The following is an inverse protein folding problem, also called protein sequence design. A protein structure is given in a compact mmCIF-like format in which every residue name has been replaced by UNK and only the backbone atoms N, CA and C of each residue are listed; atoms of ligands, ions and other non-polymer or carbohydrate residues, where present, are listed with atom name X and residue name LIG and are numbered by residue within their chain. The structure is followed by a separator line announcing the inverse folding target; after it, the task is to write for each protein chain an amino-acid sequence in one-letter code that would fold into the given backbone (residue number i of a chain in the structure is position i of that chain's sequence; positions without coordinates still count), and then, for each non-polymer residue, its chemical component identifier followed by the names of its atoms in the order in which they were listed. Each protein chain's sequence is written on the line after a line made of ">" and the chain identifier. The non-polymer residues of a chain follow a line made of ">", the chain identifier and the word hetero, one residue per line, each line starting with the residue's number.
data_IF_053384106384
#
_entry.id   IF_053384106384
#
_cell.length_a   1.000
_cell.length_b   1.000
_cell.length_c   1.000
_cell.angle_alpha   90.00
_cell.angle_beta   90.00
_cell.angle_gamma   90.00
#
_symmetry.space_group_name_H-M   'P 1'
#
loop_
_entity.id
_entity.type
_entity.pdbx_description
1 polymer ?
#
# COMPACT_ATOMS: atom_id res chain seq x y z
N UNK A 1 -12.32 3.90 10.07
CA UNK A 1 -13.01 2.40 8.99
C UNK A 1 -12.59 3.52 7.96
N UNK A 2 -11.66 3.36 7.12
CA UNK A 2 -11.30 4.31 5.50
C UNK A 2 -11.87 3.68 4.40
N UNK A 3 -12.62 5.09 3.83
CA UNK A 3 -12.93 4.27 2.48
C UNK A 3 -12.05 3.82 1.71
N UNK A 4 -12.51 2.58 1.06
CA UNK A 4 -11.59 2.01 0.14
C UNK A 4 -11.16 2.85 -0.86
N UNK A 5 -10.36 3.10 -1.13
CA UNK A 5 -9.64 4.70 -1.88
C UNK A 5 -8.15 3.72 -2.97
N UNK A 6 -8.43 2.51 -2.83
CA UNK A 6 -7.80 1.75 -4.26
C UNK A 6 -8.68 0.69 -4.67
N UNK A 7 -8.12 0.50 -6.12
CA UNK A 7 -9.20 0.08 -6.83
C UNK A 7 -9.15 -1.54 -6.71
N UNK A 8 -9.88 -2.50 -7.33
CA UNK A 8 -9.41 -3.49 -7.69
C UNK A 8 -9.02 -4.18 -8.93
N UNK A 9 -9.06 -3.60 -9.70
CA UNK A 9 -8.24 -3.88 -11.17
C UNK A 9 -7.70 -2.48 -11.33
N UNK A 10 -8.60 -1.45 -11.87
CA UNK A 10 -7.57 -0.07 -12.05
C UNK A 10 -8.54 0.98 -12.26
N UNK A 11 -8.51 2.27 -11.69
CA UNK A 11 -9.73 3.55 -12.16
C UNK A 11 -8.98 4.63 -11.79
N UNK A 12 -9.15 5.67 -12.89
CA UNK A 12 -9.01 7.18 -12.32
C UNK A 12 -9.60 7.72 -11.49
N UNK A 13 -8.93 8.58 -10.51
CA UNK A 13 -8.51 9.53 -9.57
C UNK A 13 -8.35 10.73 -9.91
N UNK A 14 -9.04 11.53 -10.27
CA UNK A 14 -8.44 12.77 -11.01
C UNK A 14 -7.60 12.12 -12.17
N UNK A 15 -6.55 12.67 -11.88
CA UNK A 15 -5.50 12.67 -13.16
C UNK A 15 -4.63 11.53 -13.16
N UNK A 16 -4.85 10.62 -12.11
CA UNK A 16 -3.83 10.00 -11.51
C UNK A 16 -5.07 8.39 -11.81
N UNK A 17 -4.19 7.53 -13.02
CA UNK A 17 -4.52 6.44 -12.63
C UNK A 17 -3.48 5.42 -11.93
N UNK A 18 -4.73 4.55 -11.41
CA UNK A 18 -4.78 3.39 -10.52
C UNK A 18 -4.53 2.49 -10.75
N UNK A 19 -3.55 1.34 -11.37
CA UNK A 19 -3.75 -0.15 -11.14
C UNK A 19 -3.26 -1.10 -10.22
N UNK A 20 -3.72 -1.40 -9.84
CA UNK A 20 -3.47 -3.20 -9.17
C UNK A 20 -2.94 -3.89 -9.64
N UNK A 21 -1.96 -4.23 -9.68
CA UNK A 21 -0.69 -5.07 -10.42
C UNK A 21 -0.74 -6.61 -10.07
N UNK A 22 -0.68 -6.33 -8.56
CA UNK A 22 -0.81 -7.39 -7.82
C UNK A 22 -1.37 -7.58 -6.42
N UNK A 23 -1.84 -8.69 -5.71
CA UNK A 23 -2.88 -8.53 -4.46
C UNK A 23 -1.97 -10.16 -3.76
N UNK A 24 -1.93 -10.00 -2.59
CA UNK A 24 -0.88 -11.43 -1.89
C UNK A 24 -2.13 -10.90 -0.52
N UNK A 25 -2.89 -12.00 -0.43
CA UNK A 25 -3.36 -12.39 0.97
C UNK A 25 -3.15 -13.31 2.13
N UNK A 26 -3.04 -12.53 2.95
CA UNK A 26 -2.56 -13.39 4.32
C UNK A 26 -3.19 -13.73 5.61
N UNK A 27 -3.61 -14.06 6.23
CA UNK A 27 -3.88 -14.23 7.51
C UNK A 27 -4.45 -12.63 8.05
N UNK A 28 -3.38 -11.90 8.29
CA UNK A 28 -3.12 -10.61 9.18
C UNK A 28 -2.81 -9.77 8.40
N UNK A 29 -2.79 -9.72 7.10
CA UNK A 29 -1.83 -8.81 5.88
C UNK A 29 -2.93 -8.95 4.44
N UNK A 30 -2.84 -7.91 4.21
CA UNK A 30 -3.32 -8.05 2.69
C UNK A 30 -2.31 -6.95 1.85
N UNK A 31 -1.48 -7.79 0.97
CA UNK A 31 -0.32 -6.95 0.54
C UNK A 31 -0.92 -5.98 -1.27
N UNK A 32 -0.75 -5.29 -1.60
CA UNK A 32 -1.05 -4.79 -2.80
C UNK A 32 0.30 -3.98 -3.58
N UNK A 33 0.20 -4.37 -4.91
CA UNK A 33 1.17 -3.36 -5.67
C UNK A 33 0.60 -2.91 -6.73
N UNK A 34 0.55 -1.39 -6.65
CA UNK A 34 -0.41 -0.32 -7.84
C UNK A 34 1.13 0.28 -9.03
N UNK A 35 0.28 0.37 -9.33
CA UNK A 35 0.95 0.97 -10.56
C UNK A 35 0.47 2.62 -10.64
N UNK A 36 0.58 3.99 -10.69
CA UNK A 36 0.06 4.39 -10.12
C UNK A 36 0.85 5.72 -11.94
N UNK A 37 -0.25 5.81 -12.25
CA UNK A 37 0.38 6.76 -13.79
C UNK A 37 0.04 8.31 -13.76
N UNK A 38 0.40 9.34 -14.40
CA UNK A 38 -0.40 10.61 -14.56
C UNK A 38 0.28 10.94 -15.58
N UNK A 39 -0.47 11.66 -16.50
CA UNK A 39 -0.48 12.40 -18.08
C UNK A 39 0.12 14.07 -17.34
N UNK A 40 1.18 14.40 -17.72
CA UNK A 40 1.43 15.77 -17.59
C UNK A 40 1.74 16.04 -18.43
N UNK A 41 2.03 17.91 -18.56
CA UNK A 41 2.49 18.46 -20.25
C UNK A 41 3.96 17.47 -20.54
N UNK A 42 4.61 17.69 -19.40
CA UNK A 42 6.16 17.07 -19.66
C UNK A 42 6.17 15.77 -19.67
N UNK A 43 5.19 15.05 -20.07
CA UNK A 43 5.13 13.60 -20.28
C UNK A 43 3.96 12.54 -19.20
N UNK A 44 4.59 11.26 -19.29
CA UNK A 44 4.00 10.65 -18.76
C UNK A 44 4.88 9.79 -17.35
N UNK A 45 4.31 10.23 -16.29
CA UNK A 45 5.26 9.89 -15.14
C UNK A 45 4.55 8.97 -14.31
N UNK A 46 5.01 7.39 -14.24
CA UNK A 46 5.04 6.29 -14.06
C UNK A 46 5.75 6.04 -12.13
N UNK A 47 4.63 5.54 -10.98
CA UNK A 47 5.43 4.89 -9.80
C UNK A 47 4.56 3.88 -9.34
N UNK A 48 5.58 3.14 -8.81
CA UNK A 48 5.07 1.50 -8.24
C UNK A 48 5.38 1.76 -6.92
N UNK A 49 4.13 1.69 -6.16
CA UNK A 49 3.57 1.63 -5.01
C UNK A 49 3.31 0.33 -4.13
N UNK A 50 3.78 0.07 -2.82
CA UNK A 50 3.81 -1.30 -2.02
C UNK A 50 2.56 -0.86 -1.59
N UNK A 51 1.62 -1.28 -1.15
CA UNK A 51 0.32 -1.07 -0.10
C UNK A 51 0.62 -2.03 0.63
N UNK A 52 0.40 -2.34 2.30
CA UNK A 52 1.02 -2.87 2.99
C UNK A 52 -0.58 -2.54 4.19
N UNK A 53 -1.69 -3.80 4.30
CA UNK A 53 -2.80 -3.28 5.13
C UNK A 53 -2.79 -4.57 5.77
N UNK A 54 -2.57 -3.77 7.05
CA UNK A 54 -2.90 -4.90 8.38
C UNK A 54 -4.42 -4.88 8.60
N UNK A 55 -4.95 -5.96 8.70
CA UNK A 55 -6.67 -6.27 8.61
C UNK A 55 -7.22 -6.67 10.01
N UNK A 56 -5.97 -7.10 10.73
CA UNK A 56 -6.66 -7.95 12.38
C UNK A 56 -6.41 -6.52 13.53
N UNK A 57 -6.44 -5.67 13.48
CA UNK A 57 -6.18 -4.71 14.34
C UNK A 57 -7.80 -4.35 15.11
N UNK A 58 -8.00 -5.23 16.10
CA UNK A 58 -9.46 -4.70 16.68
C UNK A 58 -9.76 -3.21 17.35
N UNK A 59 -10.52 -2.55 17.58
CA UNK A 59 -11.17 -1.38 17.71
C UNK A 59 -10.25 -1.01 19.47
N UNK A 60 -10.81 -2.19 20.00
CA UNK A 60 -10.64 -2.13 21.42
C UNK A 60 -9.63 -3.06 22.15
N UNK A 61 -8.56 -3.48 21.29
CA UNK A 61 -7.68 -4.41 21.81
C UNK A 61 -6.33 -3.85 21.60
N UNK A 62 -5.14 -5.08 21.95
CA UNK A 62 -3.73 -4.73 21.18
C UNK A 62 -3.73 -5.47 19.86
N UNK A 63 -3.42 -5.61 19.14
CA UNK A 63 -2.98 -6.72 17.79
C UNK A 63 -2.13 -7.49 18.23
N UNK A 64 -2.20 -8.29 17.69
CA UNK A 64 -1.38 -9.51 17.86
C UNK A 64 0.00 -9.15 17.39
N UNK A 65 0.71 -9.45 18.32
CA UNK A 65 2.49 -8.55 18.59
C UNK A 65 3.08 -9.26 17.90
N UNK A 66 2.95 -10.28 17.52
CA UNK A 66 4.24 -11.29 16.66
C UNK A 66 3.77 -10.96 15.12
N UNK A 67 2.09 -10.53 14.96
CA UNK A 67 1.68 -10.68 13.25
C UNK A 67 2.46 -8.59 13.13
N UNK A 68 2.12 -8.03 14.24
CA UNK A 68 2.65 -6.54 13.86
C UNK A 68 4.01 -6.57 13.67
N UNK A 69 5.42 -6.56 14.64
CA UNK A 69 6.39 -7.07 14.49
C UNK A 69 6.94 -7.65 12.58
N UNK A 70 5.88 -8.28 12.45
CA UNK A 70 6.38 -9.31 11.15
C UNK A 70 5.80 -8.13 10.25
N UNK A 71 4.47 -7.85 10.29
CA UNK A 71 4.62 -6.52 8.75
C UNK A 71 5.43 -5.36 8.98
N UNK A 72 5.97 -5.13 10.28
CA UNK A 72 7.24 -3.97 10.68
C UNK A 72 8.45 -4.31 9.78
N UNK A 73 8.65 -5.52 10.07
CA UNK A 73 9.87 -6.40 9.16
C UNK A 73 9.74 -6.38 7.52
N UNK A 74 8.71 -6.94 7.16
CA UNK A 74 8.43 -6.43 5.71
C UNK A 74 8.73 -5.60 5.26
N UNK A 75 7.81 -4.21 5.80
CA UNK A 75 7.87 -3.11 5.34
C UNK A 75 9.76 -2.81 5.46
N UNK A 76 10.43 -2.79 6.21
CA UNK A 76 11.84 -3.11 6.19
C UNK A 76 12.91 -3.31 4.93
N UNK A 77 11.94 -5.04 5.05
CA UNK A 77 12.69 -5.30 3.79
C UNK A 77 12.33 -5.04 2.39
N UNK A 78 11.41 -4.31 2.31
CA UNK A 78 10.79 -4.07 1.00
C UNK A 78 11.95 -2.87 0.94
N UNK A 79 12.07 -1.79 1.63
CA UNK A 79 12.54 -0.66 1.78
C UNK A 79 14.01 -0.44 1.84
N UNK A 80 14.48 -1.62 2.03
CA UNK A 80 16.00 -1.89 2.03
C UNK A 80 16.14 -2.58 0.46
N UNK A 81 14.91 -3.15 -0.12
CA UNK A 81 15.30 -3.69 -1.15
C UNK A 81 15.42 -2.61 -2.81
N UNK A 82 14.01 -1.40 -1.98
CA UNK A 82 14.00 -0.73 -3.50
C UNK A 82 14.03 0.52 -2.67
N UNK A 83 15.57 1.06 -2.27
CA UNK A 83 15.94 2.25 -2.34
C UNK A 83 15.17 3.34 -2.66
N UNK A 84 14.04 4.25 -2.06
CA UNK A 84 13.40 5.53 -2.68
C UNK A 84 13.45 6.31 -2.02
N UNK A 85 13.68 7.42 -2.45
CA UNK A 85 13.60 8.96 -1.89
C UNK A 85 12.34 9.50 -1.57
N UNK A 86 11.75 9.00 -1.05
CA UNK A 86 10.19 9.42 -1.09
C UNK A 86 9.59 8.75 0.86
N UNK A 87 9.02 9.69 1.55
CA UNK A 87 8.71 9.20 3.18
C UNK A 87 7.61 7.85 2.77
N UNK A 88 7.20 6.95 4.07
CA UNK A 88 6.54 6.27 3.96
C UNK A 88 5.27 6.98 4.78
N UNK A 89 4.11 6.37 3.99
CA UNK A 89 3.01 7.12 4.22
C UNK A 89 2.21 5.96 5.06
N UNK A 90 1.85 6.25 6.49
CA UNK A 90 0.95 5.28 7.98
C UNK A 90 -0.68 6.36 7.14
N UNK A 91 -1.25 5.57 7.80
CA UNK A 91 -2.57 6.27 8.28
C UNK A 91 -3.45 4.64 8.99
N UNK A 92 -4.12 5.53 9.94
CA UNK A 92 -5.38 4.67 10.80
C UNK A 92 -7.06 5.70 10.75
N UNK A 93 -7.44 4.97 11.55
CA UNK A 93 -8.99 5.52 11.62
C UNK A 93 -8.06 7.19 12.92
#
# INVERSE_FOLDING_TARGET
>A
MCLQYWPLTRFMFGDIEVETIDTHTYAHFVFRTFRLTRKTDDGVETRIVKHFHFTEWELDSFPYISAFIELRRRVRQYMEKNPVDAPIIVHCR
#
